data_IF_825201391832
#
_entry.id   IF_825201391832
#
_cell.length_a   1.000
_cell.length_b   1.000
_cell.length_c   1.000
_cell.angle_alpha   90.00
_cell.angle_beta   90.00
_cell.angle_gamma   90.00
#
_symmetry.space_group_name_H-M   'P 1'
#
loop_
_entity.id
_entity.type
_entity.pdbx_description
1 polymer ?
#
# COMPACT_ATOMS: atom_id res chain seq x y z
N UNK A 1 -6.40 -0.50 16.79
CA UNK A 1 -6.34 0.21 15.28
C UNK A 1 -6.84 1.94 15.96
N UNK A 2 -5.56 2.99 15.29
CA UNK A 2 -6.19 3.52 15.47
C UNK A 2 -7.35 4.91 14.48
N UNK A 3 -7.83 6.16 15.35
CA UNK A 3 -8.79 6.72 14.73
C UNK A 3 -8.62 6.99 13.46
N UNK A 4 -9.50 6.28 12.54
CA UNK A 4 -9.28 6.48 10.78
C UNK A 4 -9.08 8.28 10.44
N UNK A 5 -10.12 8.57 11.40
CA UNK A 5 -10.78 9.82 10.77
C UNK A 5 -9.45 11.24 10.97
N UNK A 6 -9.04 11.09 12.63
CA UNK A 6 -7.74 11.67 13.04
C UNK A 6 -6.58 11.61 11.59
N UNK A 7 -6.34 10.32 11.62
CA UNK A 7 -5.03 9.68 10.43
C UNK A 7 -5.22 10.80 9.57
N UNK A 8 -6.63 10.73 8.74
CA UNK A 8 -6.87 11.22 7.42
C UNK A 8 -6.84 12.50 7.64
N UNK A 9 -7.30 13.33 9.00
CA UNK A 9 -7.44 14.41 8.76
C UNK A 9 -5.65 15.01 8.78
N UNK A 10 -4.87 14.48 10.08
CA UNK A 10 -3.45 14.83 10.21
C UNK A 10 -3.06 14.43 8.53
N UNK A 11 -2.54 13.38 8.14
CA UNK A 11 -2.31 13.84 6.86
C UNK A 11 -2.15 14.86 5.51
N UNK A 12 -3.56 15.29 5.38
CA UNK A 12 -3.71 16.01 4.83
C UNK A 12 -3.64 17.38 5.25
N UNK A 13 -3.47 17.53 6.56
CA UNK A 13 -2.62 19.24 6.65
C UNK A 13 -1.24 18.70 6.72
N UNK A 14 -0.72 17.74 6.88
CA UNK A 14 0.55 17.64 6.76
C UNK A 14 1.29 17.98 5.27
N UNK A 15 0.02 17.55 4.46
CA UNK A 15 0.15 17.91 3.16
C UNK A 15 -0.03 19.38 2.04
N UNK A 16 -0.63 20.21 3.94
CA UNK A 16 -1.14 21.97 3.80
C UNK A 16 -2.30 21.02 2.47
N UNK A 17 -2.86 20.71 2.50
CA UNK A 17 -4.69 20.77 1.81
C UNK A 17 -5.63 20.88 3.02
N UNK A 18 -6.10 21.69 2.09
CA UNK A 18 -7.69 22.21 2.75
C UNK A 18 -8.73 21.28 2.28
N UNK A 19 -9.90 20.87 3.03
CA UNK A 19 -10.74 19.84 2.59
C UNK A 19 -11.27 20.02 1.35
N UNK A 20 -11.55 21.59 0.74
CA UNK A 20 -11.68 21.56 -0.47
C UNK A 20 -10.72 20.65 -1.70
N UNK A 21 -9.04 21.48 -1.02
CA UNK A 21 -8.38 20.76 -2.25
C UNK A 21 -7.83 19.73 -2.58
N UNK A 22 -8.59 18.64 -1.12
CA UNK A 22 -8.82 17.04 -1.22
C UNK A 22 -10.07 16.66 -1.91
N UNK A 23 -10.97 17.58 -2.12
CA UNK A 23 -12.50 17.20 -3.39
C UNK A 23 -11.72 17.48 -4.76
N UNK A 24 -10.75 18.67 -4.77
CA UNK A 24 -10.04 18.60 -6.17
C UNK A 24 -9.18 17.88 -6.54
N UNK A 25 -8.52 17.42 -5.75
CA UNK A 25 -7.46 16.22 -5.89
C UNK A 25 -8.12 14.67 -6.40
N UNK A 26 -9.18 14.57 -5.60
CA UNK A 26 -10.27 13.34 -5.67
C UNK A 26 -10.90 13.41 -6.94
N UNK A 27 -11.36 14.58 -7.97
CA UNK A 27 -12.17 14.71 -8.20
C UNK A 27 -10.82 14.50 -10.05
N UNK A 28 -10.00 14.63 -9.79
CA UNK A 28 -9.19 14.54 -11.08
C UNK A 28 -8.50 12.99 -11.38
N UNK A 29 -8.81 12.30 -10.38
CA UNK A 29 -8.51 10.89 -10.04
C UNK A 29 -10.29 10.68 -10.41
N UNK A 30 -11.15 11.10 -11.17
CA UNK A 30 -12.74 10.79 -11.29
C UNK A 30 -13.09 10.32 -10.38
N UNK A 31 -12.97 10.90 -8.93
CA UNK A 31 -13.67 10.71 -7.90
C UNK A 31 -14.75 11.90 -7.28
N UNK A 32 -16.17 12.08 -7.30
CA UNK A 32 -16.65 13.04 -6.63
C UNK A 32 -17.48 13.28 -5.71
N UNK A 33 -16.90 13.77 -4.41
CA UNK A 33 -17.49 14.14 -3.81
C UNK A 33 -17.43 15.30 -3.06
N UNK A 34 -17.91 15.89 -1.92
CA UNK A 34 -18.12 16.97 -1.42
C UNK A 34 -16.97 16.98 -0.30
N UNK A 35 -17.18 18.48 0.35
CA UNK A 35 -16.77 18.86 1.40
C UNK A 35 -16.83 18.31 2.58
N UNK A 36 -18.11 18.24 2.47
CA UNK A 36 -18.96 17.53 3.83
C UNK A 36 -19.01 16.42 3.62
N UNK A 37 -18.59 15.38 2.61
CA UNK A 37 -18.31 13.83 2.94
C UNK A 37 -16.63 14.35 3.46
N UNK A 38 -16.03 14.39 3.26
CA UNK A 38 -14.32 14.37 3.52
C UNK A 38 -14.34 14.48 4.90
N UNK A 39 -15.48 16.15 5.57
CA UNK A 39 -15.59 16.27 6.99
C UNK A 39 -16.17 15.23 7.55
N UNK A 40 -17.20 14.15 7.15
CA UNK A 40 -17.72 13.09 7.26
C UNK A 40 -16.72 11.78 8.10
N UNK A 41 -15.76 11.89 7.00
CA UNK A 41 -14.57 11.02 7.07
C UNK A 41 -13.91 11.05 8.19
N UNK A 42 -13.44 12.65 8.54
CA UNK A 42 -12.35 13.11 9.40
C UNK A 42 -12.90 13.08 10.69
N UNK A 43 -14.35 13.28 10.59
CA UNK A 43 -14.90 13.21 12.41
C UNK A 43 -15.67 11.37 12.17
N UNK A 44 -15.55 10.88 11.31
CA UNK A 44 -16.11 8.96 11.67
C UNK A 44 -17.32 8.85 11.47
N UNK A 45 -17.73 10.39 11.25
CA UNK A 45 -19.33 10.29 11.04
C UNK A 45 -19.54 9.10 9.99
N UNK A 46 -18.94 8.69 9.38
CA UNK A 46 -18.59 7.95 7.76
C UNK A 46 -17.71 7.65 7.53
N UNK A 47 -17.18 6.26 6.79
CA UNK A 47 -16.49 5.75 6.11
C UNK A 47 -16.35 6.17 4.83
N UNK A 48 -15.07 6.48 4.36
CA UNK A 48 -14.88 6.54 2.81
C UNK A 48 -15.01 4.87 1.88
N UNK A 49 -15.61 4.57 0.74
CA UNK A 49 -15.73 3.47 0.09
C UNK A 49 -14.10 3.00 -0.06
N UNK A 50 -13.73 1.56 -0.45
CA UNK A 50 -12.29 1.53 -0.41
C UNK A 50 -11.64 1.64 -1.51
N UNK A 51 -11.99 1.94 -2.69
CA UNK A 51 -11.01 2.43 -3.95
C UNK A 51 -11.00 4.01 -3.52
N UNK A 52 -11.95 4.59 -2.68
CA UNK A 52 -11.43 6.22 -2.33
C UNK A 52 -10.58 5.94 -1.39
N UNK A 53 -10.74 5.54 -0.47
CA UNK A 53 -9.43 5.06 0.94
C UNK A 53 -8.16 5.05 0.17
N UNK A 54 -7.94 4.51 -0.64
CA UNK A 54 -6.63 3.75 -1.25
C UNK A 54 -6.47 4.84 -2.16
N UNK A 55 -7.23 5.90 -2.72
CA UNK A 55 -6.83 6.58 -3.62
C UNK A 55 -6.12 8.17 -2.57
N UNK A 56 -7.28 7.75 -1.11
CA UNK A 56 -6.58 9.15 -0.42
C UNK A 56 -5.04 8.41 -0.14
N UNK A 57 -5.04 7.15 0.55
CA UNK A 57 -3.40 7.32 1.10
C UNK A 57 -2.25 7.27 -0.35
N UNK A 58 -2.83 7.47 -1.53
CA UNK A 58 -1.79 7.44 -2.48
C UNK A 58 -1.62 9.25 -2.62
N UNK A 59 -2.56 9.96 -2.31
CA UNK A 59 -2.56 11.53 -2.66
C UNK A 59 -1.92 11.82 -1.59
N UNK A 60 -2.29 11.39 -0.02
CA UNK A 60 -1.99 11.62 0.96
C UNK A 60 -0.14 11.26 0.98
N UNK A 61 0.05 10.41 0.43
CA UNK A 61 1.63 9.93 0.83
C UNK A 61 1.50 9.03 2.21
N UNK A 62 0.65 8.57 2.43
CA UNK A 62 0.17 7.11 3.31
C UNK A 62 1.20 6.01 2.84
N UNK A 63 2.05 5.89 3.01
CA UNK A 63 2.89 4.90 2.26
C UNK A 63 2.89 3.14 3.06
N UNK A 64 3.06 3.39 4.40
CA UNK A 64 3.02 2.30 5.21
C UNK A 64 1.75 2.40 6.03
N UNK A 65 0.66 1.58 5.05
CA UNK A 65 -0.98 1.55 5.81
C UNK A 65 -0.75 0.76 7.27
N UNK A 66 0.28 -0.20 7.58
CA UNK A 66 -0.23 -1.09 8.65
C UNK A 66 0.22 0.44 9.95
N UNK A 67 1.60 0.71 9.36
CA UNK A 67 1.91 1.57 10.76
C UNK A 67 1.42 2.47 10.93
N UNK A 68 0.51 2.99 9.87
CA UNK A 68 -0.13 4.36 10.00
C UNK A 68 -1.77 4.15 10.88
N UNK A 69 -2.01 2.92 10.81
CA UNK A 69 -3.19 2.51 11.46
C UNK A 69 -3.17 1.60 12.57
N UNK A 70 -2.23 0.90 12.47
CA UNK A 70 -1.67 -0.24 13.44
C UNK A 70 -0.36 0.12 14.77
N UNK A 71 0.44 0.79 14.11
CA UNK A 71 1.32 1.34 15.01
C UNK A 71 2.96 0.43 14.27
N UNK A 72 3.64 0.60 14.94
CA UNK A 72 4.81 -0.06 14.32
C UNK A 72 4.93 -1.55 13.64
N UNK A 73 5.22 -0.93 12.35
CA UNK A 73 5.25 -2.21 11.67
C UNK A 73 6.35 -3.73 11.59
N UNK A 74 6.16 -4.60 11.95
CA UNK A 74 7.18 -5.24 12.02
C UNK A 74 8.05 -5.69 10.97
N UNK A 75 7.52 -6.10 10.08
CA UNK A 75 7.77 -6.20 8.48
C UNK A 75 8.28 -5.27 7.71
N UNK A 76 8.13 -4.06 8.29
CA UNK A 76 9.11 -2.53 7.16
C UNK A 76 10.35 -2.64 7.65
N UNK A 77 11.06 -3.23 6.74
CA UNK A 77 12.67 -3.07 7.58
C UNK A 77 12.98 -1.86 7.50
N UNK A 78 12.64 -0.95 6.81
CA UNK A 78 12.60 0.46 7.48
C UNK A 78 12.48 1.48 8.98
N UNK A 79 11.75 0.29 9.42
CA UNK A 79 11.02 0.99 10.60
C UNK A 79 12.00 0.86 11.80
N UNK A 80 12.05 1.76 12.64
CA UNK A 80 12.86 2.19 13.66
C UNK A 80 14.22 2.83 13.16
N UNK A 81 14.61 3.18 11.48
CA UNK A 81 15.25 4.22 11.35
C UNK A 81 15.01 5.61 11.28
N UNK A 82 16.59 6.37 11.34
CA UNK A 82 16.52 7.11 11.34
C UNK A 82 16.41 8.06 9.62
N UNK A 83 16.60 9.15 9.52
CA UNK A 83 16.55 9.28 7.73
C UNK A 83 18.18 8.76 7.12
N UNK A 84 19.13 8.77 7.95
CA UNK A 84 20.49 8.58 7.30
C UNK A 84 19.94 6.87 7.46
N UNK A 85 20.10 6.54 8.47
CA UNK A 85 19.73 4.72 8.19
C UNK A 85 19.06 4.52 7.03
N UNK A 86 17.93 4.83 6.91
CA UNK A 86 16.94 4.97 5.11
C UNK A 86 17.52 4.95 4.34
N UNK A 87 18.43 6.52 4.03
CA UNK A 87 19.03 6.33 3.01
C UNK A 87 19.90 5.28 3.09
N UNK A 88 21.13 5.00 3.82
CA UNK A 88 22.10 3.94 3.37
C UNK A 88 21.17 2.68 2.57
N UNK A 89 19.90 2.31 3.74
CA UNK A 89 19.53 1.00 3.47
C UNK A 89 18.77 0.57 1.98
N UNK A 90 18.75 2.43 1.19
CA UNK A 90 17.99 2.84 0.36
C UNK A 90 19.28 2.14 -0.90
N UNK A 91 20.11 3.19 -0.34
CA UNK A 91 21.45 3.06 -1.12
C UNK A 91 22.07 1.47 -1.56
N UNK A 92 21.79 0.51 -0.31
CA UNK A 92 22.34 -0.96 -0.59
C UNK A 92 21.29 -1.58 -1.10
N UNK A 93 19.95 -1.21 -0.88
CA UNK A 93 19.15 -2.37 -2.06
C UNK A 93 19.48 -1.72 -3.45
N UNK A 94 19.82 -0.37 -3.89
CA UNK A 94 20.00 0.22 -5.51
C UNK A 94 21.58 -0.87 -5.82
N UNK A 95 22.51 -1.14 -4.78
CA UNK A 95 23.35 -1.83 -5.42
C UNK A 95 22.98 -2.87 -5.44
N UNK A 96 22.25 -4.07 -4.63
CA UNK A 96 21.36 -5.22 -5.16
C UNK A 96 21.10 -5.62 -6.24
N UNK A 97 20.07 -4.32 -6.55
CA UNK A 97 19.01 -4.40 -7.71
C UNK A 97 20.28 -4.09 -9.16
N UNK A 98 21.02 -3.62 -9.03
CA UNK A 98 22.19 -3.33 -10.16
C UNK A 98 22.99 -4.90 -10.12
N UNK A 99 23.34 -5.79 -8.87
CA UNK A 99 23.80 -7.24 -9.60
C UNK A 99 22.75 -8.02 -10.42
N UNK A 100 23.19 -9.00 -11.19
CA UNK A 100 22.23 -9.49 -12.01
C UNK A 100 22.17 -10.78 -10.90
N UNK A 101 22.54 -10.98 -9.93
CA UNK A 101 23.03 -11.80 -9.07
C UNK A 101 21.10 -11.91 -7.92
N UNK A 102 20.81 -10.83 -7.65
CA UNK A 102 20.09 -10.43 -7.00
C UNK A 102 18.77 -9.44 -7.52
N UNK A 103 19.19 -9.29 -8.83
CA UNK A 103 18.05 -8.87 -9.76
C UNK A 103 16.63 -8.98 -10.17
N UNK A 104 15.86 -8.75 -10.35
CA UNK A 104 14.20 -9.75 -10.41
C UNK A 104 14.15 -9.98 -12.31
N UNK A 105 15.28 -9.51 -12.57
CA UNK A 105 15.37 -10.05 -14.22
C UNK A 105 15.93 -11.51 -14.10
N UNK A 106 16.64 -11.67 -13.14
CA UNK A 106 16.63 -13.50 -13.62
C UNK A 106 15.62 -14.25 -13.19
N UNK A 107 14.60 -13.42 -12.07
CA UNK A 107 13.22 -14.32 -11.66
C UNK A 107 12.53 -14.07 -12.75
N UNK A 108 12.25 -13.14 -13.63
CA UNK A 108 11.12 -13.45 -14.74
C UNK A 108 11.44 -14.62 -15.48
N UNK A 109 12.57 -15.03 -15.54
CA UNK A 109 12.29 -16.26 -16.40
C UNK A 109 11.51 -17.27 -15.47
N UNK A 110 11.32 -17.29 -14.42
CA UNK A 110 10.54 -18.13 -14.02
C UNK A 110 8.78 -18.29 -13.84
N UNK A 111 8.29 -18.81 -14.29
CA UNK A 111 7.08 -18.77 -14.28
C UNK A 111 6.41 -18.48 -13.17
N UNK A 112 5.76 -17.96 -13.26
CA UNK A 112 5.39 -18.10 -11.62
C UNK A 112 3.90 -19.16 -11.30
N UNK A 113 4.29 -19.21 -11.44
CA UNK A 113 3.42 -19.98 -10.93
C UNK A 113 3.28 -20.51 -10.61
N UNK A 114 3.53 -20.18 -10.36
CA UNK A 114 3.33 -21.32 -10.46
C UNK A 114 2.88 -22.29 -9.63
N UNK A 115 3.79 -22.34 -9.84
CA UNK A 115 3.56 -23.04 -9.45
C UNK A 115 3.14 -23.26 -9.32
N UNK A 116 2.81 -23.49 -9.19
CA UNK A 116 2.66 -24.05 -9.20
C UNK A 116 1.74 -24.76 -9.28
N UNK A 117 1.47 -24.45 -9.26
CA UNK A 117 1.66 -25.64 -9.71
C UNK A 117 1.48 -26.33 -9.71
N UNK A 118 0.96 -26.40 -9.45
CA UNK A 118 1.04 -26.73 -9.38
C UNK A 118 0.50 -27.72 -8.84
N UNK A 119 0.48 -28.13 -8.92
CA UNK A 119 -0.07 -28.84 -8.78
C UNK A 119 -0.66 -29.32 -8.94
N UNK A 120 -1.19 -29.82 -8.81
CA UNK A 120 -1.86 -29.96 -8.86
C UNK A 120 -2.29 -30.87 -9.60
N UNK A 121 -2.28 -30.81 -9.50
CA UNK A 121 -2.87 -31.93 -9.58
C UNK A 121 -3.08 -32.54 -10.07
N UNK A 122 -3.15 -32.35 -9.71
CA UNK A 122 -3.59 -33.63 -9.94
C UNK A 122 -3.95 -33.79 -9.19
N UNK A 123 -4.06 -33.82 -9.03
CA UNK A 123 -4.31 -35.26 -9.12
C UNK A 123 -4.82 -35.42 -8.90
N UNK A 124 -5.00 -35.46 -9.12
CA UNK A 124 -5.39 -35.96 -9.00
C UNK A 124 -5.52 -36.21 -9.68
N UNK A 125 -5.62 -36.85 -9.30
CA UNK A 125 -6.33 -37.45 -9.89
C UNK A 125 -5.83 -38.01 -10.00
N UNK A 126 -6.39 -38.02 -9.44
CA UNK A 126 -6.22 -38.64 -9.95
C UNK A 126 -6.61 -38.75 -9.96
N UNK A 127 -6.97 -39.14 -10.16
CA UNK A 127 -7.19 -39.69 -10.09
C UNK A 127 -7.36 -40.20 -10.42
N UNK A 128 -7.55 -40.16 -10.15
CA UNK A 128 -7.84 -40.57 -10.31
C UNK A 128 -8.02 -40.73 -10.37
N UNK A 129 -8.49 -40.62 -10.32
CA UNK A 129 -8.94 -40.75 -10.43
C UNK A 129 -8.74 -40.25 -10.66
N UNK A 130 -9.00 -40.52 -10.75
CA UNK A 130 -9.28 -40.39 -11.45
C UNK A 130 -8.70 -40.57 -11.53
N UNK A 131 -9.14 -39.99 -10.78
CA UNK A 131 -9.02 -40.59 -11.52
C UNK A 131 -9.25 -40.39 -12.02
#
# INVERSE_FOLDING_TARGET
MRDFGEILAANRKKKGYSQSDLVDLLSQEGIQVTTKAISKWETNAREPALHVFLTLCQLLDIEDIYESFFGENPYNIMSGLNEEGRNKLIEFADILKASKKFSPLSAKIIPFHHPVEITWEPVSAGTGNYL
#
